data_IF_380637043704
#
_entry.id   IF_380637043704
#
_cell.length_a   1.000
_cell.length_b   1.000
_cell.length_c   1.000
_cell.angle_alpha   90.00
_cell.angle_beta   90.00
_cell.angle_gamma   90.00
#
_symmetry.space_group_name_H-M   'P 1'
#
loop_
_entity.id
_entity.type
_entity.pdbx_description
1 polymer ?
#
# COMPACT_ATOMS: atom_id res chain seq x y z
N UNK A 1 -23.13 -5.91 6.30
CA UNK A 1 -21.39 -5.77 7.14
C UNK A 1 -20.47 -6.76 6.32
N UNK A 2 -20.46 -6.62 4.80
CA UNK A 2 -19.69 -7.66 4.53
C UNK A 2 -18.35 -7.00 4.15
N UNK A 3 -17.70 -7.46 5.43
CA UNK A 3 -16.12 -7.06 5.66
C UNK A 3 -15.72 -7.71 4.74
N UNK A 4 -15.47 -7.20 3.21
CA UNK A 4 -14.67 -8.22 2.23
C UNK A 4 -13.09 -7.73 2.58
N UNK A 5 -13.14 -9.05 3.38
CA UNK A 5 -11.77 -9.37 4.60
C UNK A 5 -10.37 -9.18 3.56
N UNK A 6 -9.85 -8.29 2.73
CA UNK A 6 -8.98 -8.51 1.99
C UNK A 6 -7.64 -9.14 3.40
N UNK A 7 -7.16 -10.05 3.19
CA UNK A 7 -5.49 -10.60 4.24
C UNK A 7 -5.18 -9.57 4.91
N UNK A 8 -5.52 -9.24 5.86
CA UNK A 8 -4.85 -8.34 6.68
C UNK A 8 -3.49 -7.83 6.11
N UNK A 9 -2.93 -9.23 5.26
CA UNK A 9 -0.99 -8.87 5.34
C UNK A 9 -1.51 -8.08 4.09
N UNK A 10 -2.27 -8.54 2.81
CA UNK A 10 -2.33 -7.61 1.53
C UNK A 10 -2.25 -6.47 1.89
N UNK A 11 -3.56 -6.07 2.46
CA UNK A 11 -3.83 -4.62 3.47
C UNK A 11 -2.70 -3.82 3.61
N UNK A 12 -2.06 -4.52 4.52
CA UNK A 12 -0.28 -3.83 5.50
C UNK A 12 1.05 -4.21 4.35
N UNK A 13 0.54 -4.52 3.05
CA UNK A 13 1.86 -4.68 2.24
C UNK A 13 1.51 -2.98 1.65
N UNK A 14 0.10 -3.15 0.87
CA UNK A 14 0.06 -2.15 -0.04
C UNK A 14 -0.24 -0.57 0.94
N UNK A 15 -0.77 -0.42 2.22
CA UNK A 15 -0.56 0.66 3.16
C UNK A 15 1.35 1.16 3.14
N UNK A 16 1.96 -0.27 3.76
CA UNK A 16 3.43 -0.18 3.62
C UNK A 16 3.97 0.56 2.40
N UNK A 17 3.41 0.34 1.07
CA UNK A 17 4.18 0.44 0.13
C UNK A 17 3.67 1.96 -0.42
N UNK A 18 2.09 3.19 -0.31
CA UNK A 18 1.83 4.13 0.04
C UNK A 18 2.46 5.36 0.90
N UNK A 19 2.84 4.72 2.17
CA UNK A 19 3.92 5.56 3.00
C UNK A 19 5.22 5.25 2.67
N UNK A 20 6.16 4.60 1.92
CA UNK A 20 7.23 4.25 1.37
C UNK A 20 7.38 5.41 0.08
N UNK A 21 6.31 5.39 -0.82
CA UNK A 21 5.95 6.44 -1.94
C UNK A 21 6.06 7.34 -1.23
N UNK A 22 4.82 7.88 -0.39
CA UNK A 22 4.79 9.50 0.33
C UNK A 22 6.22 10.12 0.62
N UNK A 23 6.85 9.16 1.39
CA UNK A 23 8.50 9.26 1.34
C UNK A 23 9.67 9.14 0.91
N UNK A 24 9.22 8.55 -0.18
CA UNK A 24 9.74 9.11 -1.21
C UNK A 24 9.90 10.28 -2.17
N UNK A 25 8.37 10.90 -2.17
CA UNK A 25 7.58 11.86 -2.83
C UNK A 25 7.89 13.02 -1.95
N UNK A 26 8.51 13.18 -1.16
CA UNK A 26 8.70 14.06 -0.01
C UNK A 26 10.57 14.12 0.32
N UNK A 27 10.88 13.33 0.05
CA UNK A 27 12.41 13.32 0.16
C UNK A 27 13.59 13.87 -0.90
N UNK A 28 14.34 15.07 -0.22
CA UNK A 28 15.15 15.11 -1.27
C UNK A 28 15.82 13.66 -1.63
N UNK A 29 16.49 14.00 -3.46
CA UNK A 29 16.95 12.79 -4.06
C UNK A 29 18.25 12.53 -3.39
N UNK A 30 19.31 13.32 -2.53
CA UNK A 30 20.27 13.16 -2.08
C UNK A 30 20.39 12.46 -0.81
N UNK A 31 18.86 11.80 -0.12
CA UNK A 31 19.23 11.32 1.09
C UNK A 31 18.20 9.72 0.87
N UNK A 32 18.91 8.55 0.68
CA UNK A 32 18.38 7.06 0.68
C UNK A 32 17.64 6.58 -0.07
N UNK A 33 17.20 7.23 -0.79
CA UNK A 33 16.88 6.65 -1.83
C UNK A 33 16.54 5.29 -2.60
N UNK A 34 17.77 5.09 -2.89
CA UNK A 34 18.03 3.80 -3.18
C UNK A 34 17.79 2.67 -2.54
N UNK A 35 17.93 2.70 -1.27
CA UNK A 35 17.14 1.88 0.26
C UNK A 35 15.33 1.95 -0.29
N UNK A 36 14.73 2.83 -0.38
CA UNK A 36 13.51 2.92 -0.27
C UNK A 36 12.84 2.42 -1.77
N UNK A 37 13.48 2.70 -2.41
CA UNK A 37 13.08 2.08 -3.72
C UNK A 37 13.29 0.36 -4.18
N UNK A 38 14.63 0.25 -3.89
CA UNK A 38 14.25 -1.06 -3.54
C UNK A 38 13.47 -1.72 -2.45
N UNK A 39 13.15 -1.43 -1.35
CA UNK A 39 12.17 -1.24 -0.62
C UNK A 39 10.38 -1.37 -1.03
N UNK A 40 10.10 -0.55 -2.06
CA UNK A 40 9.24 -0.45 -3.21
C UNK A 40 8.64 -1.26 -3.77
N UNK A 41 9.87 -1.92 -4.84
CA UNK A 41 10.18 -3.06 -5.44
C UNK A 41 9.51 -4.18 -4.86
N UNK A 42 10.13 -4.45 -3.78
CA UNK A 42 10.24 -5.87 -2.52
C UNK A 42 8.66 -5.84 -2.86
N UNK A 43 8.00 -4.66 -2.27
CA UNK A 43 6.32 -4.54 -1.91
C UNK A 43 5.23 -4.44 -2.49
N UNK A 44 5.85 -4.23 -4.23
CA UNK A 44 5.44 -4.66 -4.95
C UNK A 44 5.34 -5.97 -5.97
N UNK A 45 6.38 -6.43 -5.60
CA UNK A 45 6.25 -7.98 -5.76
C UNK A 45 5.20 -8.87 -5.09
N UNK A 46 5.92 -8.92 -3.78
CA UNK A 46 4.95 -9.35 -2.71
C UNK A 46 3.90 -9.52 -2.86
N UNK A 47 3.02 -8.35 -3.30
CA UNK A 47 1.93 -8.17 -3.71
C UNK A 47 1.35 -8.22 -4.70
N UNK A 48 1.85 -8.34 -5.62
CA UNK A 48 1.90 -8.90 -7.31
C UNK A 48 1.40 -10.95 -7.40
N UNK A 49 2.88 -11.04 -6.68
CA UNK A 49 3.07 -12.77 -6.32
C UNK A 49 1.96 -13.24 -5.07
N UNK A 50 0.82 -12.40 -4.46
CA UNK A 50 0.14 -12.68 -3.17
C UNK A 50 -1.27 -14.01 -4.36
N UNK A 51 -1.23 -15.01 -3.38
CA UNK A 51 -2.15 -16.24 -3.60
C UNK A 51 -3.49 -15.70 -3.84
N UNK A 52 -3.77 -15.00 -2.92
CA UNK A 52 -5.17 -13.88 -3.28
C UNK A 52 -5.06 -13.54 -5.02
N UNK A 53 -4.46 -13.13 -5.09
CA UNK A 53 -4.49 -12.81 -6.87
C UNK A 53 -4.59 -13.67 -8.06
N UNK A 54 -4.19 -15.31 -7.40
CA UNK A 54 -4.85 -16.55 -8.25
C UNK A 54 -6.31 -17.43 -7.87
N UNK A 55 -6.76 -16.48 -7.05
CA UNK A 55 -8.07 -16.93 -6.52
C UNK A 55 -9.34 -16.32 -7.30
N UNK A 56 -10.29 -16.94 -7.42
CA UNK A 56 -11.65 -16.32 -8.13
C UNK A 56 -11.54 -14.56 -7.35
N UNK A 57 -10.94 -14.51 -6.22
CA UNK A 57 -11.41 -13.31 -5.68
C UNK A 57 -10.26 -11.95 -6.11
N UNK A 58 -9.29 -12.25 -6.84
CA UNK A 58 -8.48 -11.53 -7.29
C UNK A 58 -8.40 -10.93 -8.84
N UNK A 59 -9.89 -10.20 -8.77
CA UNK A 59 -10.78 -9.37 -10.06
C UNK A 59 -9.51 -8.07 -10.05
N UNK A 60 -9.99 -7.34 -11.26
CA UNK A 60 -9.37 -6.11 -11.27
C UNK A 60 -9.84 -5.34 -10.44
N UNK A 61 -10.98 -5.15 -10.25
CA UNK A 61 -11.98 -4.69 -9.23
C UNK A 61 -11.56 -5.08 -7.63
N UNK A 62 -10.98 -6.08 -7.35
CA UNK A 62 -10.86 -6.15 -6.20
C UNK A 62 -8.98 -5.56 -6.06
N UNK A 63 -8.13 -5.04 -7.05
CA UNK A 63 -7.27 -4.50 -6.71
C UNK A 63 -7.16 -3.11 -6.89
N UNK A 64 -8.36 -2.55 -7.41
CA UNK A 64 -9.18 -1.29 -7.33
C UNK A 64 -9.19 -1.32 -5.57
N UNK A 65 -10.43 -1.53 -5.20
CA UNK A 65 -11.14 -1.72 -3.67
C UNK A 65 -9.48 -1.65 -2.69
N UNK A 66 -8.81 -2.42 -3.37
CA UNK A 66 -7.37 -2.93 -2.17
C UNK A 66 -6.60 -1.10 -2.20
N UNK A 67 -6.49 -1.12 -3.43
CA UNK A 67 -5.57 0.49 -3.65
C UNK A 67 -6.57 1.33 -2.76
N UNK A 68 -7.75 1.44 -2.68
CA UNK A 68 -8.75 2.84 -2.09
C UNK A 68 -8.63 2.37 -0.52
N UNK A 69 -8.71 1.74 -0.01
CA UNK A 69 -8.87 0.63 1.51
C UNK A 69 -7.51 0.79 2.01
N UNK A 70 -6.22 1.08 1.17
CA UNK A 70 -4.55 1.16 1.38
C UNK A 70 -4.42 2.70 1.92
N UNK A 71 -4.74 3.16 0.44
CA UNK A 71 -4.67 4.62 0.64
C UNK A 71 -5.33 5.26 1.90
N UNK A 72 -6.54 5.24 2.09
CA UNK A 72 -6.98 5.89 3.07
C UNK A 72 -7.06 5.49 4.41
N UNK A 73 -6.11 4.18 4.52
CA UNK A 73 -5.40 3.76 6.09
C UNK A 73 -4.34 4.42 6.04
N UNK A 74 -3.15 4.93 4.79
CA UNK A 74 -2.40 5.69 4.78
C UNK A 74 -2.67 7.13 4.98
N UNK A 75 -3.99 7.49 4.24
CA UNK A 75 -3.99 9.10 4.83
C UNK A 75 -4.28 9.01 6.07
N UNK A 76 -5.20 8.54 6.90
CA UNK A 76 -5.61 8.72 7.88
C UNK A 76 -4.58 8.33 8.89
N UNK A 77 -3.77 7.45 8.65
CA UNK A 77 -2.71 7.46 9.30
C UNK A 77 -2.16 8.61 9.64
N UNK A 78 -1.75 9.45 8.55
CA UNK A 78 -0.76 10.67 8.23
C UNK A 78 -1.88 12.04 8.86
N UNK A 79 -3.33 11.72 8.55
CA UNK A 79 -4.51 12.76 8.69
C UNK A 79 -4.62 13.08 10.36
N UNK A 80 -4.10 12.40 11.30
CA UNK A 80 -3.75 12.64 12.81
C UNK A 80 -3.02 14.13 12.70
N UNK A 81 -2.84 14.65 12.26
CA UNK A 81 -1.68 16.04 12.15
C UNK A 81 -2.07 16.96 11.16
N UNK A 82 -3.59 17.61 10.94
CA UNK A 82 -4.02 18.89 10.53
C UNK A 82 -5.31 18.99 11.06
N UNK A 83 -5.53 19.63 12.41
CA UNK A 83 -6.96 20.49 12.34
C UNK A 83 -6.07 21.72 13.11
N UNK A 84 -6.69 23.05 12.47
CA UNK A 84 -7.65 23.97 13.41
C UNK A 84 -8.95 23.93 13.49
#
# INVERSE_FOLDING_TARGET
MDRHTFPPDLLAYQTAWYVTYGQLASAPAESGGAARRRRLLRLSRVIAAHPYWQTRAGTPAARVALKELAYAQATEGGSSSLAP
#
